data_IF_614695027313
#
_entry.id   IF_614695027313
#
_cell.length_a   1.000
_cell.length_b   1.000
_cell.length_c   1.000
_cell.angle_alpha   90.00
_cell.angle_beta   90.00
_cell.angle_gamma   90.00
#
_symmetry.space_group_name_H-M   'P 1'
#
loop_
_entity.id
_entity.type
_entity.pdbx_description
1 polymer ?
#
# COMPACT_ATOMS: atom_id res chain seq x y z
N UNK A 1 -9.76 -9.93 -1.83
CA UNK A 1 -8.51 -9.33 -2.11
C UNK A 1 -7.59 -10.44 -3.32
N UNK A 2 -7.58 -11.74 -3.48
CA UNK A 2 -6.62 -12.31 -4.40
C UNK A 2 -7.21 -12.94 -5.65
N UNK A 3 -8.48 -12.40 -5.59
CA UNK A 3 -9.07 -11.95 -6.99
C UNK A 3 -9.13 -10.64 -7.86
N UNK A 4 -8.64 -9.67 -6.69
CA UNK A 4 -8.27 -8.37 -7.53
C UNK A 4 -6.72 -8.24 -7.88
N UNK A 5 -5.95 -8.89 -6.70
CA UNK A 5 -4.40 -8.80 -7.10
C UNK A 5 -3.93 -10.14 -8.62
N UNK A 6 -5.06 -11.40 -8.39
CA UNK A 6 -5.13 -11.68 -9.81
C UNK A 6 -5.65 -10.99 -11.10
N UNK A 7 -6.67 -10.42 -10.86
CA UNK A 7 -7.11 -9.44 -11.64
C UNK A 7 -6.34 -8.28 -12.51
N UNK A 8 -5.36 -7.26 -11.86
CA UNK A 8 -4.61 -6.75 -11.32
C UNK A 8 -3.65 -7.15 -12.54
N UNK A 9 -3.22 -8.06 -12.29
CA UNK A 9 -2.49 -9.00 -13.33
C UNK A 9 -2.85 -9.38 -14.64
N UNK A 10 -3.84 -9.99 -14.45
CA UNK A 10 -3.99 -10.20 -15.97
C UNK A 10 -4.64 -8.80 -16.58
N UNK A 11 -5.28 -8.11 -16.21
CA UNK A 11 -5.51 -6.74 -16.65
C UNK A 11 -4.40 -6.48 -17.85
N UNK A 12 -2.61 -6.33 -17.04
CA UNK A 12 -1.73 -5.71 -17.63
C UNK A 12 -1.01 -7.15 -18.67
N UNK A 13 -1.49 -7.95 -18.31
CA UNK A 13 -0.69 -9.12 -19.41
C UNK A 13 -1.90 -8.88 -21.11
N UNK A 14 -3.09 -9.10 -20.43
CA UNK A 14 -3.52 -8.94 -21.44
C UNK A 14 -3.32 -7.10 -22.46
N UNK A 15 -3.30 -6.48 -21.77
CA UNK A 15 -2.70 -5.43 -22.37
C UNK A 15 -1.41 -5.04 -22.92
N UNK A 16 -0.63 -5.70 -22.85
CA UNK A 16 0.81 -6.13 -23.35
C UNK A 16 1.78 -5.83 -22.76
N UNK A 17 1.45 -5.27 -21.05
CA UNK A 17 2.34 -5.33 -20.35
C UNK A 17 2.52 -6.46 -19.21
N UNK A 18 3.02 -7.64 -19.98
CA UNK A 18 4.07 -8.49 -18.83
C UNK A 18 5.08 -8.22 -17.88
N UNK A 19 5.39 -7.07 -17.89
CA UNK A 19 6.75 -7.31 -16.94
C UNK A 19 5.82 -5.80 -15.76
N UNK A 20 4.16 -6.24 -15.65
CA UNK A 20 3.94 -5.36 -14.27
C UNK A 20 3.90 -6.79 -13.67
N UNK A 21 4.56 -6.96 -12.46
CA UNK A 21 4.46 -7.61 -11.55
C UNK A 21 4.61 -7.57 -9.95
N UNK A 22 4.66 -6.36 -9.86
CA UNK A 22 4.59 -5.65 -8.51
C UNK A 22 3.61 -5.12 -7.92
N UNK A 23 3.42 -5.19 -6.42
CA UNK A 23 2.45 -4.51 -5.85
C UNK A 23 3.21 -3.43 -4.70
N UNK A 24 2.64 -2.38 -4.28
CA UNK A 24 3.09 -1.71 -3.16
C UNK A 24 2.06 -1.46 -2.52
N UNK A 25 2.21 -1.16 -0.78
CA UNK A 25 1.14 -1.20 -0.14
C UNK A 25 1.78 -0.49 0.97
N UNK A 26 1.13 -0.56 2.13
CA UNK A 26 1.62 0.56 3.39
C UNK A 26 1.28 -0.50 4.28
N UNK A 27 2.73 -0.24 5.24
CA UNK A 27 2.89 -0.69 6.37
C UNK A 27 1.68 -0.30 7.55
N UNK A 28 1.76 -1.54 8.39
CA UNK A 28 0.39 -1.37 9.37
C UNK A 28 -0.99 -1.64 8.94
N UNK A 29 -1.24 -1.99 7.19
CA UNK A 29 -2.36 -2.56 6.86
C UNK A 29 -2.71 -3.36 7.40
N UNK A 30 -4.23 -4.09 6.75
CA UNK A 30 -4.66 -5.21 6.67
C UNK A 30 -5.24 -5.91 5.28
N UNK A 31 -5.36 -7.02 4.92
CA UNK A 31 -5.97 -7.53 3.40
C UNK A 31 -6.11 -8.28 3.17
N UNK A 32 -6.47 -9.37 4.35
CA UNK A 32 -6.90 -10.58 4.79
C UNK A 32 -5.82 -11.62 4.95
N UNK A 33 -6.35 -13.26 4.99
CA UNK A 33 -5.68 -13.67 5.72
C UNK A 33 -4.69 -15.36 4.49
N UNK A 34 -4.93 -15.00 3.54
CA UNK A 34 -5.00 -15.93 2.22
C UNK A 34 -3.53 -15.51 2.46
N UNK A 35 -2.46 -16.37 1.46
CA UNK A 35 -1.27 -15.68 1.59
C UNK A 35 -0.70 -14.65 0.52
N UNK A 36 -1.87 -14.50 -0.43
CA UNK A 36 -1.65 -13.25 -1.57
C UNK A 36 -2.11 -11.92 -0.68
N UNK A 37 -3.13 -11.87 0.35
CA UNK A 37 -3.28 -11.07 0.98
C UNK A 37 -2.50 -10.73 2.23
N UNK A 38 -2.11 -11.77 2.70
CA UNK A 38 -1.15 -11.45 3.72
C UNK A 38 0.27 -11.23 3.29
N UNK A 39 0.60 -11.38 2.00
CA UNK A 39 2.09 -10.82 0.98
C UNK A 39 1.60 -8.93 1.39
N UNK A 40 0.64 -9.18 0.44
CA UNK A 40 0.31 -7.29 0.44
C UNK A 40 -0.05 -6.60 1.88
N UNK A 41 -0.28 -7.37 2.86
CA UNK A 41 -0.87 -6.63 4.17
C UNK A 41 0.81 -6.00 4.55
N UNK A 42 0.40 -5.47 5.66
CA UNK A 42 1.64 -4.30 6.60
C UNK A 42 1.62 -4.66 7.86
N UNK A 43 0.73 -5.59 8.29
CA UNK A 43 1.11 -6.34 9.67
C UNK A 43 2.20 -6.99 9.91
N UNK A 44 3.04 -6.72 10.30
CA UNK A 44 4.54 -7.33 10.72
C UNK A 44 4.41 -8.52 11.45
N UNK A 45 3.46 -8.35 13.10
CA UNK A 45 3.13 -9.45 13.60
C UNK A 45 2.53 -10.96 12.97
N UNK A 46 1.29 -10.27 12.57
CA UNK A 46 0.92 -11.25 11.85
C UNK A 46 1.47 -12.40 10.02
N UNK A 47 2.43 -11.55 9.60
CA UNK A 47 3.65 -11.73 8.66
C UNK A 47 4.75 -12.84 9.40
N UNK A 48 5.20 -12.48 10.27
CA UNK A 48 6.41 -12.85 10.87
C UNK A 48 6.86 -14.61 10.70
N UNK A 49 5.54 -15.66 10.91
CA UNK A 49 5.54 -16.86 10.68
C UNK A 49 5.22 -17.15 9.25
N UNK A 50 4.50 -16.52 8.52
CA UNK A 50 4.50 -16.69 6.97
C UNK A 50 5.69 -15.99 5.91
N UNK A 51 6.48 -15.54 6.40
CA UNK A 51 7.35 -14.74 5.56
C UNK A 51 8.13 -15.66 4.73
N UNK A 52 8.37 -16.56 4.75
CA UNK A 52 9.20 -17.49 4.03
C UNK A 52 8.13 -17.97 2.63
N UNK A 53 7.10 -18.03 3.06
CA UNK A 53 6.01 -18.09 1.96
C UNK A 53 5.13 -17.15 0.92
N UNK A 54 5.47 -15.50 1.65
CA UNK A 54 4.92 -14.31 1.05
C UNK A 54 5.38 -14.12 -0.36
N UNK A 55 4.78 -13.79 -1.36
CA UNK A 55 5.53 -13.01 -2.70
C UNK A 55 6.24 -12.08 -2.58
N UNK A 56 7.46 -12.28 -2.65
CA UNK A 56 8.69 -11.24 -2.52
C UNK A 56 8.13 -9.79 -3.54
N UNK A 57 7.59 -9.93 -4.19
CA UNK A 57 7.58 -8.54 -5.41
C UNK A 57 6.28 -8.08 -4.25
N UNK A 58 6.08 -7.35 -2.95
CA UNK A 58 5.85 -6.56 -2.61
C UNK A 58 6.87 -5.01 -2.03
N UNK A 59 6.26 -4.05 -2.18
CA UNK A 59 6.98 -3.02 -0.91
C UNK A 59 6.01 -2.51 -0.89
N UNK A 60 6.65 -1.68 0.84
CA UNK A 60 5.66 -0.84 1.20
C UNK A 60 6.39 0.34 1.74
N UNK A 61 5.26 1.56 1.68
CA UNK A 61 5.18 2.77 2.50
C UNK A 61 4.47 3.33 3.52
N UNK A 62 4.99 4.19 4.22
CA UNK A 62 4.27 4.51 5.06
C UNK A 62 2.90 4.53 5.61
N UNK A 63 2.69 4.26 6.69
CA UNK A 63 1.11 4.08 7.05
C UNK A 63 0.16 5.47 7.02
N UNK A 64 -0.77 5.90 6.81
CA UNK A 64 -1.47 6.95 6.79
C UNK A 64 -1.87 7.02 7.99
N UNK A 65 -1.43 7.53 8.97
CA UNK A 65 -1.76 7.59 10.27
C UNK A 65 -1.15 9.04 11.11
N UNK A 66 -1.77 10.52 10.81
CA UNK A 66 -1.48 11.22 11.38
C UNK A 66 -0.68 11.83 12.50
N UNK A 67 -1.93 11.35 13.70
CA UNK A 67 -1.66 11.51 15.07
C UNK A 67 0.07 11.11 15.50
N UNK A 68 0.54 9.74 14.56
CA UNK A 68 2.32 9.30 14.68
C UNK A 68 2.86 9.76 13.58
N UNK A 69 2.21 9.51 12.82
CA UNK A 69 3.00 9.99 11.56
C UNK A 69 3.43 11.27 10.81
N UNK A 70 3.30 12.61 11.30
CA UNK A 70 3.43 13.63 11.42
C UNK A 70 5.19 13.91 12.26
N UNK A 71 6.21 14.67 11.31
CA UNK A 71 7.38 14.96 11.76
C UNK A 71 7.14 15.83 12.65
N UNK A 72 6.36 17.14 12.99
CA UNK A 72 6.71 18.00 14.16
C UNK A 72 5.06 18.01 14.41
N UNK A 73 4.83 18.49 15.58
CA UNK A 73 3.87 18.76 16.10
C UNK A 73 2.83 20.07 15.35
N UNK A 74 3.70 20.67 14.59
CA UNK A 74 2.67 21.81 13.75
C UNK A 74 2.65 21.24 12.18
N UNK A 75 3.59 20.31 12.32
CA UNK A 75 3.20 19.81 10.35
C UNK A 75 1.60 19.67 9.73
N UNK A 76 1.29 20.33 9.15
CA UNK A 76 -0.28 20.65 8.27
C UNK A 76 -0.74 19.19 8.18
N UNK A 77 -2.03 18.76 7.99
CA UNK A 77 -2.25 17.70 7.28
C UNK A 77 -1.91 17.89 5.65
N UNK A 78 -2.21 19.11 5.10
CA UNK A 78 -1.91 18.93 3.80
C UNK A 78 -0.47 18.76 3.43
N UNK A 79 0.51 19.29 4.31
CA UNK A 79 2.03 18.66 4.10
C UNK A 79 2.03 17.29 4.27
N UNK A 80 1.57 16.80 5.48
CA UNK A 80 1.79 15.48 5.87
C UNK A 80 1.21 14.43 4.93
N UNK A 81 -0.17 14.88 3.92
CA UNK A 81 -0.15 13.98 2.77
C UNK A 81 0.45 14.25 1.76
N UNK A 82 1.28 15.48 1.30
CA UNK A 82 1.71 15.95 0.66
C UNK A 82 3.37 14.86 0.26
N UNK A 83 3.59 14.85 1.61
CA UNK A 83 5.20 14.00 1.95
C UNK A 83 4.97 12.34 2.17
N UNK A 84 3.48 12.29 2.33
CA UNK A 84 3.24 10.73 1.93
C UNK A 84 3.05 10.41 0.69
N UNK A 85 2.61 11.59 -0.04
CA UNK A 85 1.95 11.29 -1.55
C UNK A 85 3.70 11.10 -2.60
N UNK A 86 4.70 11.91 -2.04
CA UNK A 86 5.81 11.79 -2.52
C UNK A 86 6.74 10.86 -2.82
N UNK A 87 6.46 10.02 -0.85
CA UNK A 87 6.92 8.61 -0.50
C UNK A 87 6.35 7.74 -1.75
N UNK A 88 5.19 7.48 -2.03
CA UNK A 88 4.87 7.00 -2.87
C UNK A 88 5.45 7.00 -4.42
N UNK A 89 5.28 8.34 -4.66
CA UNK A 89 5.57 8.50 -5.98
C UNK A 89 7.35 7.98 -6.17
N UNK A 90 8.17 8.22 -5.03
CA UNK A 90 10.00 8.22 -4.85
C UNK A 90 10.12 6.38 -5.02
N UNK A 91 8.93 5.61 -4.16
CA UNK A 91 8.83 4.04 -4.15
C UNK A 91 8.26 3.28 -5.60
N UNK A 92 7.41 3.93 -6.20
CA UNK A 92 6.99 3.54 -8.21
C UNK A 92 8.41 3.99 -8.69
N UNK A 93 9.05 4.77 -8.59
CA UNK A 93 10.21 5.54 -9.18
C UNK A 93 11.44 4.53 -8.85
N UNK A 94 11.51 3.96 -7.55
CA UNK A 94 12.87 3.25 -6.72
C UNK A 94 12.69 1.41 -7.60
N UNK A 95 11.47 1.04 -7.80
CA UNK A 95 10.78 -0.19 -8.09
C UNK A 95 10.52 -0.56 -10.08
N UNK A 96 10.79 0.89 -10.12
CA UNK A 96 10.03 0.97 -11.72
C UNK A 96 8.85 1.10 -12.10
N UNK A 97 8.27 2.43 -12.27
CA UNK A 97 7.02 2.53 -12.08
C UNK A 97 6.14 1.57 -13.46
N UNK A 98 7.21 1.38 -14.80
CA UNK A 98 6.35 0.03 -15.57
C UNK A 98 6.42 -1.57 -15.05
N UNK A 99 6.80 -1.76 -13.75
CA UNK A 99 6.76 -2.82 -13.37
C UNK A 99 5.80 -3.39 -12.52
N UNK A 100 4.92 -2.07 -11.72
CA UNK A 100 3.93 -2.33 -10.92
C UNK A 100 2.57 -2.75 -11.37
N UNK A 101 1.97 -3.45 -10.92
CA UNK A 101 0.38 -3.57 -11.37
C UNK A 101 -0.58 -3.04 -10.25
N UNK A 102 -0.04 -2.67 -9.21
CA UNK A 102 -1.18 -1.88 -8.30
C UNK A 102 -0.75 -1.20 -6.96
N UNK A 103 -0.95 0.17 -6.54
CA UNK A 103 -1.20 0.53 -5.08
C UNK A 103 -2.36 -0.25 -4.23
N UNK A 104 -2.10 -0.94 -3.19
CA UNK A 104 -2.97 -1.83 -2.68
C UNK A 104 -3.65 -0.83 -0.95
N UNK A 105 -4.23 -0.36 -0.79
CA UNK A 105 -4.72 0.60 0.29
C UNK A 105 -6.25 0.53 0.97
N UNK A 106 -6.24 0.42 2.67
CA UNK A 106 -7.25 0.33 2.74
C UNK A 106 -7.67 2.06 3.11
N UNK A 107 -9.52 2.45 2.68
CA UNK A 107 -9.35 3.88 2.89
C UNK A 107 -9.51 4.26 4.28
N UNK A 108 -10.28 3.23 4.83
CA UNK A 108 -9.99 3.47 6.57
C UNK A 108 -9.20 2.17 7.35
N UNK A 109 -8.52 2.25 8.06
CA UNK A 109 -7.58 1.42 8.37
C UNK A 109 -8.07 0.54 9.81
N UNK A 110 -8.76 -0.60 9.42
CA UNK A 110 -10.21 -0.82 10.15
C UNK A 110 -8.74 -2.20 11.50
N UNK A 111 -7.71 -3.03 11.01
CA UNK A 111 -7.24 -4.39 11.94
C UNK A 111 -6.93 -3.92 13.17
N UNK A 112 -5.90 -2.68 12.71
CA UNK A 112 -4.48 -2.11 13.58
C UNK A 112 -5.56 -0.92 14.45
N UNK A 113 -5.67 -0.04 13.89
CA UNK A 113 -6.36 0.89 14.70
C UNK A 113 -7.65 1.99 14.19
N UNK A 114 -8.87 1.38 14.50
CA UNK A 114 -10.05 2.28 14.10
C UNK A 114 -9.67 4.13 13.70
N UNK A 115 -9.29 3.98 12.88
CA UNK A 115 -8.69 6.13 12.50
C UNK A 115 -8.95 6.26 11.03
N UNK A 116 -10.05 6.67 10.83
CA UNK A 116 -10.84 7.71 9.72
C UNK A 116 -9.44 8.09 8.92
N UNK A 117 -9.07 8.30 8.02
CA UNK A 117 -8.18 8.79 7.20
C UNK A 117 -9.02 10.51 7.38
N UNK A 118 -7.81 11.70 7.12
CA UNK A 118 -8.24 13.18 7.10
C UNK A 118 -9.05 12.97 5.55
N UNK A 119 -10.02 14.30 5.44
CA UNK A 119 -10.73 14.00 4.11
C UNK A 119 -9.93 14.16 3.44
N UNK A 120 -8.72 15.46 3.59
CA UNK A 120 -7.72 15.53 2.54
C UNK A 120 -6.99 14.37 2.29
N UNK A 121 -6.71 12.98 2.74
CA UNK A 121 -6.10 12.02 2.57
C UNK A 121 -7.22 11.18 1.27
N UNK A 122 -8.27 11.37 1.92
CA UNK A 122 -9.50 10.63 1.14
C UNK A 122 -9.38 11.31 -0.39
N UNK A 123 -8.78 12.21 -0.73
CA UNK A 123 -9.31 12.99 -1.57
C UNK A 123 -8.11 12.79 -3.15
N UNK A 124 -6.75 12.45 -2.19
CA UNK A 124 -5.79 11.69 -2.69
C UNK A 124 -5.31 10.48 -3.24
N UNK A 125 -6.46 9.64 -2.68
CA UNK A 125 -6.48 8.01 -2.97
C UNK A 125 -7.18 7.70 -4.30
N UNK A 126 -7.72 8.20 -5.02
CA UNK A 126 -8.80 7.74 -6.09
C UNK A 126 -8.05 8.10 -7.45
N UNK A 127 -7.04 8.53 -7.85
CA UNK A 127 -6.15 8.00 -8.90
C UNK A 127 -5.44 6.72 -9.03
#
# INVERSE_FOLDING_TARGET
>A
MEAALKLARQYYLESGQPQRTRFISRHQSYHGITLGALAVGGHAARRAHFEPLLMPNVSRVSPCFAYRGKNAADETDEAYVRRLAQELDDEFQKVGPNTVCAFVAETVVGAVRLLPLSPSVRSTQMI
#
